data_IF_126823259649
#
_entry.id   IF_126823259649
#
_cell.length_a   1.000
_cell.length_b   1.000
_cell.length_c   1.000
_cell.angle_alpha   90.00
_cell.angle_beta   90.00
_cell.angle_gamma   90.00
#
_symmetry.space_group_name_H-M   'P 1'
#
loop_
_entity.id
_entity.type
_entity.pdbx_description
1 polymer ?
#
# COMPACT_ATOMS: atom_id res chain seq x y z
N UNK A 1 -8.55 -11.05 12.92
CA UNK A 1 -8.08 -9.45 12.42
C UNK A 1 -6.95 -9.30 12.39
N UNK A 2 -6.09 -8.79 10.96
CA UNK A 2 -5.60 -8.56 10.65
C UNK A 2 -4.52 -7.57 10.83
N UNK A 3 -5.27 -5.87 10.88
CA UNK A 3 -4.68 -4.92 11.59
C UNK A 3 -5.47 -4.51 12.82
N UNK A 4 -4.95 -3.58 13.81
CA UNK A 4 -5.76 -3.08 14.87
C UNK A 4 -5.47 -1.94 15.43
N UNK A 5 -5.88 -0.77 15.47
CA UNK A 5 -5.51 0.17 15.63
C UNK A 5 -6.37 0.89 16.93
N UNK A 6 -5.63 1.57 17.80
CA UNK A 6 -6.32 1.58 19.12
C UNK A 6 -5.96 3.19 19.44
N UNK A 7 -6.97 3.38 20.11
CA UNK A 7 -6.80 5.51 20.67
C UNK A 7 -5.72 5.75 20.02
N UNK A 8 -5.20 5.48 18.38
CA UNK A 8 -4.20 6.06 17.50
C UNK A 8 -4.45 7.92 17.43
N UNK A 9 -3.60 8.61 18.12
CA UNK A 9 -3.59 9.51 17.59
C UNK A 9 -2.20 10.10 17.01
N UNK A 10 -2.57 11.47 16.41
CA UNK A 10 -0.96 12.17 15.60
C UNK A 10 -1.44 13.13 15.27
N UNK A 11 -0.21 14.01 16.11
CA UNK A 11 -0.09 15.73 16.21
C UNK A 11 1.50 15.61 15.35
N UNK A 12 1.46 16.72 14.78
CA UNK A 12 2.84 17.47 14.14
C UNK A 12 2.59 18.86 14.73
N UNK A 13 3.84 19.24 16.09
CA UNK A 13 3.73 20.21 16.93
C UNK A 13 2.80 20.78 17.51
N UNK A 14 1.93 21.32 17.64
CA UNK A 14 0.71 21.88 18.09
C UNK A 14 -0.74 21.44 16.86
N UNK A 15 -0.52 20.90 15.86
CA UNK A 15 -1.38 20.90 14.45
C UNK A 15 -1.77 18.87 15.07
N UNK A 16 -2.82 18.89 15.17
CA UNK A 16 -3.96 17.80 15.24
C UNK A 16 -3.84 17.25 13.50
N UNK A 17 -3.58 16.12 13.53
CA UNK A 17 -4.00 15.50 12.75
C UNK A 17 -5.11 14.65 12.96
N UNK A 18 -5.00 13.41 13.57
CA UNK A 18 -6.36 12.92 14.27
C UNK A 18 -6.27 12.37 15.34
N UNK A 19 -7.45 11.90 16.28
CA UNK A 19 -7.31 11.51 17.83
C UNK A 19 -8.15 10.32 18.04
N UNK A 20 -7.84 9.74 18.56
CA UNK A 20 -8.21 8.37 19.15
C UNK A 20 -8.85 7.63 18.22
N UNK A 21 -8.06 7.36 17.20
CA UNK A 21 -8.39 6.49 16.03
C UNK A 21 -8.94 4.84 16.60
N UNK A 22 -9.75 4.32 16.03
CA UNK A 22 -10.10 2.88 17.25
C UNK A 22 -10.33 2.33 15.06
N UNK A 23 -9.54 1.49 14.52
CA UNK A 23 -10.39 0.41 13.51
C UNK A 23 -9.46 -0.29 13.24
N UNK A 24 -10.11 -1.93 12.70
CA UNK A 24 -9.79 -2.97 12.50
C UNK A 24 -10.32 -3.11 10.90
N UNK A 25 -9.05 -3.89 10.54
CA UNK A 25 -8.87 -4.39 8.68
C UNK A 25 -8.79 -5.87 9.40
N UNK A 26 -9.23 -6.64 8.17
CA UNK A 26 -9.09 -8.15 8.34
C UNK A 26 -8.60 -8.28 6.85
N UNK A 27 -8.10 -9.44 6.88
CA UNK A 27 -7.28 -10.17 5.34
C UNK A 27 -8.22 -10.29 4.38
N UNK A 28 -7.74 -9.98 3.12
CA UNK A 28 -8.85 -9.91 1.97
C UNK A 28 -9.61 -8.63 1.93
N UNK A 29 -9.41 -7.84 2.68
CA UNK A 29 -10.45 -6.60 2.69
C UNK A 29 -10.15 -5.10 1.25
N UNK A 30 -10.62 -4.33 0.86
CA UNK A 30 -10.64 -3.48 0.35
C UNK A 30 -10.69 -2.02 1.22
N UNK A 31 -9.97 -1.47 1.78
CA UNK A 31 -10.18 -0.35 2.73
C UNK A 31 -10.21 1.04 1.78
N UNK A 32 -10.54 2.11 1.45
CA UNK A 32 -11.01 3.10 1.11
C UNK A 32 -10.36 4.61 2.31
N UNK A 33 -9.53 4.80 2.24
CA UNK A 33 -9.20 6.34 3.14
C UNK A 33 -9.78 7.63 2.66
N UNK A 34 -10.28 8.06 2.32
CA UNK A 34 -11.21 9.59 2.20
C UNK A 34 -11.50 10.91 2.89
N UNK A 35 -10.97 12.25 2.32
CA UNK A 35 -11.19 13.03 3.25
C UNK A 35 -10.57 13.96 1.77
N UNK A 36 -10.77 15.25 3.04
CA UNK A 36 -9.61 16.09 2.40
C UNK A 36 -8.37 16.26 1.97
N UNK A 37 -7.69 17.55 1.14
CA UNK A 37 -6.21 17.54 1.12
C UNK A 37 -5.97 17.82 2.67
N UNK A 38 -4.68 17.18 3.09
CA UNK A 38 -4.59 17.32 4.36
C UNK A 38 -5.00 16.57 5.51
N UNK A 39 -6.14 16.05 5.25
CA UNK A 39 -6.72 15.34 6.50
C UNK A 39 -5.94 14.36 7.40
N UNK A 40 -4.65 13.71 6.64
CA UNK A 40 -4.22 13.11 7.23
C UNK A 40 -4.02 11.52 6.74
N UNK A 41 -4.75 11.57 5.89
CA UNK A 41 -5.15 9.71 4.70
C UNK A 41 -3.67 9.18 4.83
N UNK A 42 -2.44 9.90 3.93
CA UNK A 42 -1.00 9.64 4.04
C UNK A 42 -0.22 9.30 5.37
N UNK A 43 -0.86 9.78 6.25
CA UNK A 43 -0.21 10.38 7.71
C UNK A 43 -0.48 8.65 8.13
N UNK A 44 -1.82 8.89 7.98
CA UNK A 44 -2.31 7.04 8.60
C UNK A 44 -2.04 5.90 7.72
N UNK A 45 -1.79 5.97 6.36
CA UNK A 45 -0.93 4.70 5.55
C UNK A 45 0.61 4.97 6.14
N UNK A 46 1.26 5.62 6.32
CA UNK A 46 2.56 5.92 7.22
C UNK A 46 2.95 5.43 8.42
N UNK A 47 2.10 5.57 9.11
CA UNK A 47 1.86 5.01 10.46
C UNK A 47 2.08 3.67 10.41
N UNK A 48 0.27 3.14 9.24
CA UNK A 48 0.52 1.75 9.59
C UNK A 48 1.62 1.19 8.52
N UNK A 49 2.02 1.62 7.75
CA UNK A 49 3.66 1.67 6.88
C UNK A 49 4.87 1.72 7.92
N UNK A 50 4.86 1.70 9.12
CA UNK A 50 5.84 2.20 9.54
C UNK A 50 6.99 3.25 9.41
N UNK A 51 6.56 4.22 8.54
CA UNK A 51 7.77 5.23 8.04
C UNK A 51 7.50 6.50 8.97
N UNK A 52 6.18 6.35 9.21
CA UNK A 52 6.21 7.49 10.86
C UNK A 52 5.86 6.86 11.99
N UNK A 53 5.36 7.33 13.02
CA UNK A 53 5.38 7.46 14.41
C UNK A 53 3.97 7.92 14.57
N UNK A 54 3.19 7.47 15.50
CA UNK A 54 1.80 8.10 16.17
C UNK A 54 2.86 8.79 17.45
N UNK A 55 1.98 9.77 17.93
CA UNK A 55 2.07 10.53 18.65
C UNK A 55 1.27 9.48 20.05
N UNK A 56 -0.13 8.69 20.02
CA UNK A 56 -0.03 7.67 21.06
C UNK A 56 -0.94 6.63 20.61
N UNK A 57 -1.16 5.38 21.30
CA UNK A 57 -2.31 4.52 20.87
C UNK A 57 -0.98 3.22 20.49
N UNK A 58 -2.06 2.15 20.33
CA UNK A 58 -1.04 1.16 19.44
C UNK A 58 -1.61 0.35 18.37
N UNK A 59 -0.68 -0.43 17.76
CA UNK A 59 -1.03 -0.57 16.55
C UNK A 59 -0.60 -2.07 16.35
N UNK A 60 -1.30 -2.94 15.94
CA UNK A 60 -1.25 -4.31 16.18
C UNK A 60 -1.48 -4.93 14.86
N UNK A 61 -0.78 -5.65 14.28
CA UNK A 61 -0.32 -6.74 13.11
C UNK A 61 -0.31 -7.92 13.33
N UNK A 62 -1.30 -8.64 12.76
CA UNK A 62 -1.20 -10.36 13.30
C UNK A 62 -1.29 -10.54 14.49
N UNK A 63 -1.71 -9.50 15.74
CA UNK A 63 -1.74 -9.61 17.09
C UNK A 63 -0.34 -9.55 17.86
N UNK A 64 0.18 -9.04 16.98
CA UNK A 64 1.83 -8.20 17.27
C UNK A 64 2.01 -6.73 17.45
N UNK A 65 2.04 -6.23 18.58
CA UNK A 65 2.60 -4.65 18.86
C UNK A 65 3.66 -4.29 18.04
N UNK A 66 3.71 -3.75 16.57
CA UNK A 66 4.61 -3.15 15.93
C UNK A 66 5.43 -1.90 16.63
N UNK A 67 4.88 -0.88 17.31
CA UNK A 67 5.66 0.09 17.85
C UNK A 67 6.76 -0.52 18.60
N UNK A 68 6.58 -1.97 19.20
CA UNK A 68 7.36 -2.37 20.03
C UNK A 68 9.20 -2.95 19.52
N UNK A 69 8.60 -3.10 18.02
CA UNK A 69 9.99 -3.64 17.51
C UNK A 69 10.86 -2.84 17.23
N UNK A 70 11.80 -2.70 17.07
CA UNK A 70 13.25 -1.95 17.12
C UNK A 70 14.70 -2.54 16.32
N UNK A 71 15.04 -1.62 15.69
CA UNK A 71 16.42 -1.90 14.97
C UNK A 71 16.04 -3.17 13.86
N UNK A 72 16.68 -4.06 13.67
CA UNK A 72 16.69 -5.08 12.12
C UNK A 72 15.30 -5.80 12.95
N UNK A 73 14.83 -6.47 13.97
CA UNK A 73 13.06 -7.17 13.58
C UNK A 73 12.00 -6.42 13.10
N UNK A 74 12.38 -4.94 13.55
CA UNK A 74 11.22 -3.81 13.45
C UNK A 74 11.20 -3.68 11.52
N UNK A 75 13.18 -3.59 10.48
CA UNK A 75 12.98 -3.90 9.26
C UNK A 75 12.20 -4.79 8.71
N UNK A 76 12.68 -6.15 9.38
CA UNK A 76 12.31 -7.40 8.73
C UNK A 76 10.57 -7.71 8.68
N UNK A 77 10.28 -6.91 10.15
CA UNK A 77 8.34 -7.07 9.70
C UNK A 77 8.15 -6.49 9.04
N UNK A 78 8.30 -4.86 8.64
CA UNK A 78 7.88 -4.24 8.00
C UNK A 78 8.13 -4.78 6.17
N UNK A 79 9.17 -5.18 5.97
CA UNK A 79 9.82 -5.75 4.66
C UNK A 79 8.90 -6.70 4.50
N UNK A 80 8.77 -7.84 4.73
CA UNK A 80 7.67 -8.92 5.04
C UNK A 80 6.16 -9.25 5.09
N UNK A 81 5.55 -7.96 5.78
CA UNK A 81 4.21 -7.64 6.37
C UNK A 81 3.81 -6.90 4.97
N UNK A 82 4.21 -5.50 4.89
CA UNK A 82 3.98 -4.47 3.98
C UNK A 82 4.31 -4.27 2.92
N UNK A 83 3.49 -3.96 1.66
CA UNK A 83 3.83 -3.63 0.43
C UNK A 83 2.99 -1.83 0.20
N UNK A 84 4.48 -1.11 -0.09
CA UNK A 84 3.68 0.08 -0.29
C UNK A 84 4.01 0.35 -1.74
N UNK A 85 2.62 1.63 -2.29
CA UNK A 85 2.58 2.15 -3.52
C UNK A 85 2.30 3.56 -3.25
N UNK A 86 3.38 3.69 -4.08
CA UNK A 86 2.96 5.45 -3.17
C UNK A 86 2.74 6.41 -4.70
N UNK A 87 2.40 7.71 -4.41
CA UNK A 87 1.85 8.43 -5.20
C UNK A 87 2.33 8.83 -6.38
N UNK A 88 3.88 9.27 -6.04
CA UNK A 88 5.31 9.05 -7.13
C UNK A 88 5.66 7.19 -7.21
N UNK A 89 5.71 7.29 -8.33
CA UNK A 89 6.77 5.79 -9.13
C UNK A 89 7.33 5.53 -8.05
N UNK A 90 8.71 6.35 -7.17
CA UNK A 90 9.83 6.06 -7.21
C UNK A 90 10.44 4.65 -7.71
N UNK A 91 10.49 4.50 -8.83
CA UNK A 91 10.93 3.66 -9.68
C UNK A 91 12.26 4.16 -10.37
N UNK A 92 13.48 3.69 -10.17
CA UNK A 92 14.82 3.61 -10.35
C UNK A 92 14.59 3.78 -11.65
N UNK A 93 15.38 5.41 -12.53
CA UNK A 93 15.36 5.36 -14.06
C UNK A 93 16.74 4.56 -14.31
N UNK A 94 17.68 3.91 -14.01
CA UNK A 94 18.67 3.70 -14.72
C UNK A 94 18.47 1.50 -14.28
N UNK A 95 17.92 1.65 -13.51
CA UNK A 95 17.12 -0.24 -13.38
C UNK A 95 16.21 -0.44 -14.49
N UNK A 96 16.54 -1.64 -15.04
CA UNK A 96 15.31 -2.41 -15.86
C UNK A 96 14.46 -2.40 -14.93
N UNK A 97 12.97 -2.83 -15.76
CA UNK A 97 11.77 -3.37 -14.99
C UNK A 97 11.68 -3.96 -14.27
N UNK A 98 12.56 -5.30 -14.79
CA UNK A 98 12.87 -6.27 -13.82
C UNK A 98 13.54 -6.48 -12.70
N UNK A 99 14.53 -4.96 -12.31
CA UNK A 99 15.83 -5.02 -11.50
C UNK A 99 14.90 -3.78 -10.36
N UNK A 100 13.99 -3.08 -11.30
CA UNK A 100 13.14 -2.07 -10.01
C UNK A 100 12.04 -2.89 -9.12
N UNK A 101 11.29 -3.99 -10.23
CA UNK A 101 10.48 -4.91 -9.29
C UNK A 101 11.35 -5.68 -7.99
N UNK A 102 12.53 -6.36 -8.36
CA UNK A 102 13.30 -7.28 -7.38
C UNK A 102 13.78 -6.10 -6.33
N UNK A 103 14.04 -4.79 -5.96
CA UNK A 103 14.87 -4.11 -5.64
C UNK A 103 14.36 -4.36 -3.77
N UNK A 104 12.68 -4.90 -3.64
CA UNK A 104 12.51 -4.81 -2.04
C UNK A 104 12.92 -6.29 -1.88
N UNK A 105 13.53 -7.38 -2.64
CA UNK A 105 14.55 -8.40 -2.55
C UNK A 105 15.18 -7.73 -2.28
N UNK A 106 16.62 -7.12 -2.57
CA UNK A 106 17.77 -7.23 -2.32
C UNK A 106 18.52 -7.07 -0.66
N UNK A 107 17.88 -6.49 -0.43
CA UNK A 107 17.88 -6.73 1.63
C UNK A 107 17.33 -8.03 1.87
N UNK A 108 16.76 -9.05 1.15
CA UNK A 108 16.24 -10.30 1.64
C UNK A 108 16.90 -11.47 1.22
N UNK A 109 18.45 -10.83 1.27
CA UNK A 109 19.39 -12.35 0.77
C UNK A 109 18.75 -13.20 -0.10
N UNK A 110 17.92 -13.36 -0.91
CA UNK A 110 17.24 -14.47 -1.66
C UNK A 110 18.43 -14.70 -3.05
N UNK A 111 18.26 -15.79 -3.50
CA UNK A 111 19.28 -16.11 -4.35
C UNK A 111 18.84 -15.42 -5.61
N UNK A 112 19.62 -15.60 -6.86
CA UNK A 112 19.56 -14.58 -7.90
C UNK A 112 18.35 -15.41 -8.79
N UNK A 113 18.61 -17.05 -8.67
CA UNK A 113 17.25 -17.72 -9.49
C UNK A 113 16.30 -17.34 -8.86
N UNK A 114 15.97 -17.80 -7.71
CA UNK A 114 14.71 -17.51 -6.79
C UNK A 114 13.93 -15.81 -7.10
N UNK A 115 15.17 -15.06 -7.10
CA UNK A 115 14.64 -13.21 -7.34
C UNK A 115 14.14 -13.35 -8.92
N UNK A 116 14.82 -14.38 -9.68
CA UNK A 116 14.02 -14.04 -11.23
C UNK A 116 13.24 -14.46 -11.40
N UNK A 117 12.72 -15.89 -10.75
CA UNK A 117 11.69 -16.70 -10.94
C UNK A 117 10.25 -15.96 -10.66
N UNK A 118 10.69 -15.01 -9.12
CA UNK A 118 9.56 -14.46 -8.47
C UNK A 118 9.37 -13.36 -9.57
N UNK A 119 10.29 -12.73 -9.86
CA UNK A 119 10.24 -11.49 -10.85
C UNK A 119 9.10 -11.35 -12.22
N UNK A 120 9.76 -13.03 -12.72
CA UNK A 120 8.96 -13.38 -14.18
C UNK A 120 7.51 -13.79 -13.60
N UNK A 121 7.05 -14.24 -12.61
CA UNK A 121 5.65 -14.88 -12.16
C UNK A 121 4.85 -13.88 -11.92
N UNK A 122 4.95 -12.90 -11.10
CA UNK A 122 4.33 -11.73 -10.60
C UNK A 122 4.11 -10.79 -11.95
N UNK A 123 4.90 -10.46 -12.93
CA UNK A 123 4.96 -9.43 -13.97
C UNK A 123 3.96 -10.78 -14.78
N UNK A 124 4.16 -11.80 -15.32
CA UNK A 124 2.68 -12.02 -15.88
C UNK A 124 1.71 -12.32 -15.84
N UNK A 125 1.39 -12.21 -13.85
CA UNK A 125 0.22 -11.95 -13.15
C UNK A 125 -0.13 -10.47 -13.84
N UNK A 126 0.40 -9.52 -13.80
CA UNK A 126 0.09 -8.10 -14.38
C UNK A 126 0.29 -7.92 -15.86
N UNK A 127 0.46 -8.43 -16.35
CA UNK A 127 0.89 -8.61 -17.69
C UNK A 127 1.63 -7.25 -17.99
N UNK A 128 3.22 -7.57 -17.62
CA UNK A 128 4.19 -6.74 -17.93
C UNK A 128 5.31 -7.30 -18.25
N UNK A 129 5.18 -8.71 -18.31
CA UNK A 129 6.30 -9.76 -18.49
C UNK A 129 7.23 -9.29 -20.04
N UNK A 130 6.48 -8.98 -21.21
CA UNK A 130 6.93 -8.60 -22.49
C UNK A 130 8.00 -7.41 -21.91
N UNK A 131 7.74 -6.71 -21.10
CA UNK A 131 8.46 -5.38 -20.76
C UNK A 131 9.60 -5.21 -19.64
N UNK A 132 10.27 -6.97 -19.18
CA UNK A 132 11.02 -6.98 -17.97
C UNK A 132 12.51 -6.41 -18.09
N UNK A 133 12.52 -6.12 -19.85
CA UNK A 133 13.83 -6.00 -19.79
C UNK A 133 14.14 -4.14 -20.29
N UNK A 134 13.20 -4.26 -20.34
CA UNK A 134 12.99 -1.98 -20.79
C UNK A 134 13.39 -1.24 -19.53
N UNK A 135 13.96 -0.43 -19.76
CA UNK A 135 14.34 1.10 -18.90
C UNK A 135 12.78 1.90 -19.04
N UNK A 136 12.92 2.29 -17.38
CA UNK A 136 11.44 3.12 -17.77
C UNK A 136 10.87 4.20 -18.59
N UNK A 137 12.22 4.71 -19.38
CA UNK A 137 11.98 6.14 -20.72
C UNK A 137 11.18 4.68 -21.73
N UNK A 138 10.87 3.79 -21.40
CA UNK A 138 10.24 3.10 -22.63
C UNK A 138 8.88 1.99 -22.08
N UNK A 139 8.16 3.10 -21.08
CA UNK A 139 7.36 2.32 -20.33
C UNK A 139 6.20 3.58 -19.99
N UNK A 140 4.51 3.02 -20.22
CA UNK A 140 3.68 4.01 -20.18
C UNK A 140 3.30 4.42 -18.46
N UNK A 141 2.67 5.23 -18.28
CA UNK A 141 2.07 5.89 -16.76
C UNK A 141 1.63 4.37 -16.68
N UNK A 142 0.34 3.88 -17.15
CA UNK A 142 -0.23 2.61 -17.04
C UNK A 142 0.67 1.31 -16.52
N UNK A 143 1.85 1.47 -17.16
CA UNK A 143 3.07 -0.19 -17.16
C UNK A 143 3.83 0.33 -15.80
N UNK A 144 3.78 1.85 -15.80
CA UNK A 144 4.73 2.14 -14.36
C UNK A 144 3.80 2.04 -13.08
N UNK A 145 3.02 1.56 -13.36
CA UNK A 145 2.06 1.72 -11.93
C UNK A 145 2.14 -0.08 -11.69
N UNK A 146 2.10 -0.57 -12.49
CA UNK A 146 1.40 -1.81 -12.68
C UNK A 146 2.95 -2.59 -11.69
N UNK A 147 4.71 -1.91 -12.44
CA UNK A 147 5.65 -2.35 -12.13
C UNK A 147 5.80 -1.67 -10.28
N UNK A 148 5.20 -0.73 -9.73
CA UNK A 148 4.92 -0.73 -8.51
C UNK A 148 3.99 -1.10 -8.01
N UNK A 149 3.05 -2.26 -8.39
CA UNK A 149 2.10 -3.03 -7.76
C UNK A 149 2.80 -4.48 -7.93
N UNK A 150 3.63 -4.65 -8.79
CA UNK A 150 4.60 -5.61 -9.27
C UNK A 150 5.88 -5.69 -7.95
N UNK A 151 6.43 -4.36 -7.64
CA UNK A 151 7.54 -3.92 -6.37
C UNK A 151 7.01 -4.34 -5.12
N UNK A 152 5.84 -4.06 -4.69
CA UNK A 152 5.21 -4.39 -3.51
C UNK A 152 4.63 -5.65 -3.07
N UNK A 153 4.48 -6.33 -4.13
CA UNK A 153 4.09 -7.68 -4.06
C UNK A 153 5.52 -8.87 -3.86
N UNK A 154 6.28 -7.65 -4.68
CA UNK A 154 7.44 -8.92 -4.44
C UNK A 154 7.69 -9.68 -3.27
N UNK A 155 7.38 -9.14 -1.80
CA UNK A 155 7.94 -9.64 -0.90
C UNK A 155 7.02 -10.74 -0.46
N UNK A 156 5.77 -10.96 -0.82
CA UNK A 156 4.48 -11.66 -0.82
C UNK A 156 3.78 -11.14 0.86
N UNK A 157 3.58 -9.88 0.45
CA UNK A 157 3.02 -8.93 1.86
C UNK A 157 1.41 -9.41 2.09
N UNK A 158 1.24 -9.56 3.70
CA UNK A 158 -0.25 -9.37 4.00
C UNK A 158 -1.09 -7.73 4.04
N UNK A 159 -0.54 -7.21 3.58
CA UNK A 159 -0.96 -5.49 3.91
C UNK A 159 -0.15 -4.83 2.35
N UNK A 160 -0.96 -4.56 1.51
CA UNK A 160 -0.84 -3.59 0.99
C UNK A 160 -1.10 -2.10 1.18
N UNK A 161 -0.36 -0.35 1.04
CA UNK A 161 -0.85 0.34 1.42
C UNK A 161 -0.77 1.22 0.32
N UNK A 162 -1.54 1.79 -0.30
CA UNK A 162 -1.50 2.21 -1.40
C UNK A 162 -1.98 3.86 -1.42
N UNK A 163 -1.38 4.78 -1.87
CA UNK A 163 -1.36 6.60 -1.50
C UNK A 163 -1.62 7.08 -2.75
N UNK A 164 -2.81 7.54 -3.02
CA UNK A 164 -3.60 8.17 -4.31
C UNK A 164 -2.92 7.23 -5.73
N UNK A 165 -3.26 6.25 -5.29
CA UNK A 165 -2.37 4.96 -6.97
C UNK A 165 -3.15 5.41 -8.30
N UNK A 166 -3.56 6.13 -8.35
CA UNK A 166 -4.83 6.19 -9.54
C UNK A 166 -4.79 8.12 -10.28
N UNK A 167 -3.90 9.10 -9.20
CA UNK A 167 -3.96 10.25 -9.25
C UNK A 167 -3.11 11.11 -10.97
N UNK A 168 -1.87 9.79 -11.31
CA UNK A 168 -1.39 9.99 -12.50
C UNK A 168 -1.72 9.74 -13.66
N UNK A 169 -2.95 9.05 -13.60
CA UNK A 169 -3.84 8.00 -14.76
C UNK A 169 -5.09 8.53 -15.35
N UNK A 170 -5.01 8.01 -16.69
CA UNK A 170 -6.20 8.07 -17.31
C UNK A 170 -7.46 7.32 -16.96
N UNK A 171 -8.67 7.92 -16.89
CA UNK A 171 -9.47 7.17 -16.31
C UNK A 171 -9.44 5.40 -16.78
N UNK A 172 -9.15 5.49 -17.68
CA UNK A 172 -9.23 3.96 -18.11
C UNK A 172 -8.24 2.50 -17.55
N UNK A 173 -7.28 3.25 -17.47
CA UNK A 173 -5.49 2.93 -16.56
C UNK A 173 -5.90 2.88 -15.29
N UNK A 174 -6.74 3.74 -14.59
CA UNK A 174 -6.86 3.99 -13.16
C UNK A 174 -7.74 3.20 -12.63
N UNK A 175 -9.21 2.68 -13.62
CA UNK A 175 -10.13 1.28 -13.08
C UNK A 175 -9.24 0.20 -13.54
N UNK A 176 -8.47 0.28 -14.42
CA UNK A 176 -7.53 -0.98 -14.07
C UNK A 176 -6.97 -1.38 -13.22
N UNK A 177 -6.17 -0.58 -12.38
CA UNK A 177 -5.20 -0.36 -11.12
C UNK A 177 -6.19 -1.09 -10.44
N UNK A 178 -7.14 -0.50 -10.21
CA UNK A 178 -8.01 -0.92 -9.17
C UNK A 178 -8.64 -2.31 -9.01
N UNK A 179 -8.73 -2.63 -9.66
CA UNK A 179 -9.02 -3.72 -10.24
C UNK A 179 -8.25 -5.08 -9.89
N UNK A 180 -7.03 -4.84 -10.38
CA UNK A 180 -5.68 -5.25 -10.06
C UNK A 180 -5.70 -5.97 -8.46
N UNK A 181 -5.98 -4.25 -8.10
CA UNK A 181 -5.59 -4.78 -6.20
C UNK A 181 -6.76 -4.87 -5.68
N UNK A 182 -8.29 -4.81 -6.14
CA UNK A 182 -9.55 -6.12 -5.70
C UNK A 182 -8.95 -7.29 -6.15
N UNK A 183 -8.56 -7.67 -7.49
CA UNK A 183 -8.16 -9.06 -7.44
C UNK A 183 -6.97 -9.88 -6.49
N UNK A 184 -6.35 -8.56 -6.31
CA UNK A 184 -4.81 -9.37 -5.42
C UNK A 184 -5.53 -9.37 -4.19
N UNK A 185 -6.74 -8.55 -3.44
CA UNK A 185 -6.91 -8.78 -2.24
C UNK A 185 -7.71 -9.54 -2.05
N UNK A 186 -8.68 -10.27 -3.10
CA UNK A 186 -9.68 -11.31 -2.70
C UNK A 186 -8.57 -13.09 -3.11
N UNK A 187 -7.88 -13.13 -4.03
CA UNK A 187 -7.56 -13.97 -4.43
C UNK A 187 -6.04 -14.22 -3.10
N UNK A 188 -5.46 -13.32 -3.26
CA UNK A 188 -4.32 -13.24 -2.09
C UNK A 188 -4.37 -13.13 -0.67
N UNK A 189 -5.78 -12.93 -0.21
CA UNK A 189 -6.29 -12.57 1.18
C UNK A 189 -5.10 -11.70 1.72
N UNK A 190 -4.96 -10.55 0.95
CA UNK A 190 -4.35 -9.49 1.11
C UNK A 190 -5.19 -7.77 1.59
N UNK A 191 -4.65 -7.85 2.66
CA UNK A 191 -5.75 -6.52 2.90
C UNK A 191 -5.14 -5.19 2.23
N UNK A 192 -5.70 -4.63 1.40
CA UNK A 192 -5.45 -3.28 0.31
C UNK A 192 -6.15 -1.90 1.01
N UNK A 193 -5.06 -1.00 1.72
CA UNK A 193 -5.77 -0.05 2.10
C UNK A 193 -5.26 1.37 1.04
N UNK A 194 -6.71 2.12 0.50
CA UNK A 194 -6.28 2.72 -0.70
C UNK A 194 -6.87 4.09 -0.23
N UNK A 195 -5.62 5.26 0.03
CA UNK A 195 -6.34 6.64 0.14
C UNK A 195 -6.88 7.15 -1.34
N UNK A 196 -7.95 7.45 -1.69
CA UNK A 196 -8.46 8.49 -2.61
C UNK A 196 -9.56 9.31 -2.42
N UNK A 197 -9.90 9.99 -3.20
CA UNK A 197 -10.78 10.87 -3.45
C UNK A 197 -11.85 10.39 -4.95
N UNK A 198 -11.13 9.56 -5.19
CA UNK A 198 -12.14 9.11 -6.37
C UNK A 198 -13.74 8.71 -6.36
N UNK A 199 -14.47 7.95 -6.22
CA UNK A 199 -15.66 7.86 -6.47
C UNK A 199 -15.78 6.68 -7.19
N UNK A 200 -14.82 6.62 -8.12
CA UNK A 200 -14.56 5.10 -8.83
C UNK A 200 -14.00 4.16 -8.09
N UNK A 201 -12.97 4.74 -7.12
CA UNK A 201 -11.83 3.36 -6.19
C UNK A 201 -13.31 3.15 -5.19
N UNK A 202 -13.95 4.17 -4.78
CA UNK A 202 -15.11 3.91 -3.35
C UNK A 202 -15.49 2.83 -3.95
N UNK A 203 -16.64 2.57 -5.62
CA UNK A 203 -17.44 1.22 -5.54
C UNK A 203 -16.38 0.22 -5.57
N UNK A 204 -15.07 -0.03 -5.64
CA UNK A 204 -14.35 -1.33 -5.70
C UNK A 204 -13.59 -1.88 -4.13
N UNK A 205 -14.16 -0.27 -2.77
CA UNK A 205 -14.05 -0.64 -1.54
C UNK A 205 -15.07 -1.48 -0.93
N UNK A 206 -14.50 -2.13 0.03
CA UNK A 206 -15.53 -3.02 0.81
C UNK A 206 -15.67 -2.25 2.26
N UNK A 207 -15.22 -1.21 2.26
CA UNK A 207 -15.18 -0.41 3.55
C UNK A 207 -14.62 1.31 3.45
N UNK A 208 -15.47 2.27 3.28
CA UNK A 208 -15.11 3.92 2.95
C UNK A 208 -15.06 4.31 4.39
N UNK A 209 -13.49 5.11 4.89
CA UNK A 209 -13.35 5.13 5.68
C UNK A 209 -13.15 7.19 5.34
N UNK A 210 -13.76 7.98 6.34
CA UNK A 210 -13.85 9.18 5.85
C UNK A 210 -12.83 9.94 7.33
N UNK A 211 -11.88 10.49 6.85
CA UNK A 211 -10.75 11.27 7.74
C UNK A 211 -10.79 12.74 7.50
N UNK A 212 -11.76 13.42 8.45
CA UNK A 212 -12.35 14.77 8.61
C UNK A 212 -12.06 15.38 10.07
N UNK A 213 -11.58 16.48 10.01
CA UNK A 213 -11.40 17.44 11.44
C UNK A 213 -10.97 16.63 12.33
N UNK A 214 -9.80 15.93 12.44
CA UNK A 214 -9.33 14.83 13.18
C UNK A 214 -10.00 13.44 13.84
N UNK A 215 -11.01 13.15 13.15
CA UNK A 215 -11.68 12.26 13.52
C UNK A 215 -12.13 11.18 12.30
N UNK A 216 -12.14 9.77 12.40
CA UNK A 216 -12.18 8.97 11.57
C UNK A 216 -13.43 8.59 11.59
N UNK A 217 -14.49 8.68 10.38
CA UNK A 217 -15.86 8.12 10.70
C UNK A 217 -15.91 7.22 9.46
N UNK A 218 -16.80 5.96 9.76
CA UNK A 218 -16.84 4.92 8.67
C UNK A 218 -18.01 5.25 8.22
N UNK A 219 -18.07 5.36 6.56
CA UNK A 219 -18.88 5.72 5.48
C UNK A 219 -19.68 4.60 5.19
N UNK A 220 -21.39 4.15 5.78
CA UNK A 220 -22.47 3.03 5.24
C UNK A 220 -22.45 3.52 3.52
N UNK A 221 -21.62 1.89 3.02
CA UNK A 221 -22.12 1.91 1.92
C UNK A 221 -23.65 1.60 1.41
N UNK A 222 -24.38 2.64 1.53
CA UNK A 222 -26.25 2.09 0.82
C UNK A 222 -25.93 1.31 -0.57
N UNK A 223 -25.91 0.07 -0.38
CA UNK A 223 -26.02 -0.84 -1.34
C UNK A 223 -26.90 -0.89 -2.20
#
# INVERSE_FOLDING_TARGET
MLIQLKNLSKRFDQKVIFENVNLEIEAGQVVLLTGNSGSGKSTLLNIIGGLERPTTGEIFINNRDILKLKGRERADFYRRQIGFIFQDFYLHPQLKVSENIALAGTFANLKSAETKHKVELIAKTLHIDSILNHKLDQVSGGQAERICIARALFMSPKIILADEPTNNLDPTNAENVIKILRAIATSMKIAVIISSHSQMVASYADRIINISQGAIHEISQTR
#
